data_IF_588447459501
#
_entry.id   IF_588447459501
#
_cell.length_a   1.000
_cell.length_b   1.000
_cell.length_c   1.000
_cell.angle_alpha   90.00
_cell.angle_beta   90.00
_cell.angle_gamma   90.00
#
_symmetry.space_group_name_H-M   'P 1'
#
loop_
_entity.id
_entity.type
_entity.pdbx_description
1 polymer ?
#
# COMPACT_ATOMS: atom_id res chain seq x y z
N UNK A 1 14.45 -5.58 -8.15
CA UNK A 1 13.24 -5.78 -7.29
C UNK A 1 11.98 -4.69 -7.45
N UNK A 2 10.93 -5.16 -7.94
CA UNK A 2 10.03 -3.17 -8.33
C UNK A 2 9.11 -3.75 -6.77
N UNK A 3 8.81 -2.88 -6.37
CA UNK A 3 7.87 -2.91 -5.40
C UNK A 3 6.69 -1.39 -5.73
N UNK A 4 5.12 -1.74 -5.96
CA UNK A 4 4.42 -0.57 -5.75
C UNK A 4 3.85 -0.17 -5.02
N UNK A 5 4.25 0.96 -4.51
CA UNK A 5 3.83 1.32 -2.91
C UNK A 5 2.38 2.75 -3.52
N UNK A 6 1.59 2.37 -2.83
CA UNK A 6 0.48 2.72 -2.61
C UNK A 6 -0.20 3.57 -1.83
N UNK A 7 -0.73 4.98 -1.81
CA UNK A 7 -0.89 5.64 -0.90
C UNK A 7 -2.41 5.88 -0.35
N UNK A 8 -3.21 5.50 0.00
CA UNK A 8 -4.40 5.30 0.33
C UNK A 8 -5.29 6.72 0.51
N UNK A 9 -4.57 7.76 0.64
CA UNK A 9 -4.71 9.39 0.79
C UNK A 9 -4.76 9.93 -0.59
N UNK A 10 -5.94 10.47 -0.94
CA UNK A 10 -5.80 11.28 -1.97
C UNK A 10 -5.46 13.25 -1.74
N UNK A 11 -5.32 13.20 -0.84
CA UNK A 11 -4.44 14.82 -0.24
C UNK A 11 -3.14 14.91 -0.77
N UNK A 12 -2.89 15.94 -1.19
CA UNK A 12 -1.40 16.39 -1.81
C UNK A 12 -0.39 16.18 -0.77
N UNK A 13 -0.89 17.43 0.33
CA UNK A 13 0.58 16.98 1.23
C UNK A 13 -0.61 15.72 2.51
N UNK A 14 -0.16 14.78 2.06
CA UNK A 14 -0.59 13.62 2.47
C UNK A 14 0.74 12.72 3.54
N UNK A 15 0.66 13.00 4.83
CA UNK A 15 1.74 12.23 5.83
C UNK A 15 1.74 10.37 4.83
N UNK A 16 0.99 10.05 5.00
CA UNK A 16 1.01 8.82 4.14
C UNK A 16 1.54 8.37 2.75
N UNK A 17 1.80 9.66 2.04
CA UNK A 17 2.57 9.90 0.71
C UNK A 17 3.90 10.24 0.99
N UNK A 18 3.92 11.16 1.37
CA UNK A 18 5.45 11.72 2.43
C UNK A 18 6.09 10.10 3.12
N UNK A 19 5.50 9.43 3.48
CA UNK A 19 5.98 8.22 4.60
C UNK A 19 6.50 6.91 3.06
N UNK A 20 5.52 6.77 2.12
CA UNK A 20 5.94 6.06 0.92
C UNK A 20 7.49 6.61 -0.04
N UNK A 21 7.34 8.62 0.19
CA UNK A 21 8.65 8.78 -0.69
C UNK A 21 10.02 8.77 0.17
N UNK A 22 9.69 8.54 1.38
CA UNK A 22 10.47 8.34 2.54
C UNK A 22 11.67 7.50 2.22
N UNK A 23 10.41 5.88 2.19
CA UNK A 23 10.50 4.79 2.05
C UNK A 23 11.52 4.59 0.31
N UNK A 24 10.80 5.16 -0.50
CA UNK A 24 11.66 5.35 -1.63
C UNK A 24 12.91 5.69 -1.89
N UNK A 25 13.41 6.79 -1.09
CA UNK A 25 15.03 7.27 -0.59
C UNK A 25 15.82 6.05 0.19
N UNK A 26 15.23 5.63 0.60
CA UNK A 26 15.85 4.57 1.80
C UNK A 26 16.27 3.24 1.53
N UNK A 27 15.16 3.26 0.28
CA UNK A 27 15.51 1.58 -0.57
C UNK A 27 16.49 1.74 -0.46
N UNK A 28 17.26 0.06 -0.22
CA UNK A 28 18.84 -0.63 -0.32
C UNK A 28 18.50 -0.80 -2.05
N UNK A 29 19.90 -1.53 -2.33
CA UNK A 29 20.47 -1.31 -3.63
C UNK A 29 19.39 -2.45 -4.24
N UNK A 30 19.05 -2.21 -5.99
CA UNK A 30 18.52 -3.42 -6.58
C UNK A 30 16.93 -3.51 -5.96
N UNK A 31 16.75 -2.10 -4.88
CA UNK A 31 15.21 -2.66 -4.74
C UNK A 31 14.43 -0.79 -5.58
N UNK A 32 13.85 -1.11 -6.46
CA UNK A 32 13.07 0.13 -7.04
C UNK A 32 11.40 -0.08 -6.65
N UNK A 33 11.08 1.46 -6.05
CA UNK A 33 9.95 2.02 -5.19
C UNK A 33 8.77 2.75 -5.90
N UNK A 34 7.95 2.24 -6.68
CA UNK A 34 6.96 2.96 -7.71
C UNK A 34 6.18 3.75 -7.00
N UNK A 35 5.64 4.30 -6.80
CA UNK A 35 4.62 5.24 -6.17
C UNK A 35 3.62 5.79 -7.17
N UNK A 36 2.56 5.01 -6.86
CA UNK A 36 1.22 4.78 -7.74
C UNK A 36 0.40 6.22 -7.19
N UNK A 37 -0.20 6.63 -7.77
CA UNK A 37 -1.07 8.11 -7.21
C UNK A 37 -2.51 7.65 -7.82
N UNK A 38 -3.06 6.66 -8.89
CA UNK A 38 -3.97 6.45 -9.72
C UNK A 38 -5.36 6.41 -9.27
N UNK A 39 -5.36 6.14 -7.35
CA UNK A 39 -6.66 5.92 -6.81
C UNK A 39 -7.81 6.94 -7.27
N UNK A 40 -7.50 7.98 -7.59
CA UNK A 40 -8.66 9.12 -7.96
C UNK A 40 -9.02 8.77 -8.78
N UNK A 41 -8.68 8.24 -10.25
CA UNK A 41 -9.32 7.57 -11.64
C UNK A 41 -9.80 6.69 -11.73
N UNK A 42 -9.98 5.69 -10.74
CA UNK A 42 -10.62 4.61 -10.28
C UNK A 42 -11.94 4.68 -10.22
N UNK A 43 -12.96 4.13 -11.38
CA UNK A 43 -14.36 4.38 -10.93
C UNK A 43 -14.75 3.56 -10.17
N UNK A 44 -15.87 3.98 -9.73
CA UNK A 44 -16.99 2.81 -9.02
C UNK A 44 -16.90 1.46 -8.64
N UNK A 45 -16.44 0.21 -8.15
CA UNK A 45 -17.21 -1.19 -8.57
C UNK A 45 -17.93 -0.63 -8.84
N UNK A 46 -18.82 -1.32 -10.62
CA UNK A 46 -19.91 -2.08 -10.61
C UNK A 46 -19.75 -3.61 -11.47
N UNK A 47 -20.39 -4.26 -11.01
CA UNK A 47 -20.21 -5.67 -11.58
C UNK A 47 -20.60 -5.96 -12.65
N UNK A 48 -21.56 -5.18 -13.20
CA UNK A 48 -21.83 -5.15 -14.42
C UNK A 48 -21.02 -4.37 -15.85
N UNK A 49 -19.93 -3.66 -14.98
CA UNK A 49 -18.74 -3.24 -15.86
C UNK A 49 -17.43 -4.17 -15.70
N UNK A 50 -17.34 -5.10 -14.89
CA UNK A 50 -16.19 -6.09 -14.36
C UNK A 50 -16.25 -7.59 -15.51
N UNK A 51 -15.78 -6.64 -16.90
CA UNK A 51 -15.75 -7.40 -18.67
C UNK A 51 -14.35 -7.86 -18.14
N UNK A 52 -14.13 -8.59 -19.09
CA UNK A 52 -12.85 -8.56 -19.79
C UNK A 52 -12.56 -7.93 -21.63
N UNK A 53 -12.06 -6.70 -21.66
CA UNK A 53 -11.43 -6.01 -20.84
C UNK A 53 -12.21 -5.20 -19.89
N UNK A 54 -11.75 -4.91 -18.27
CA UNK A 54 -12.72 -3.67 -17.76
C UNK A 54 -12.04 -2.38 -18.26
N UNK A 55 -12.74 -1.35 -17.55
CA UNK A 55 -11.92 -0.13 -17.35
C UNK A 55 -10.63 0.28 -17.76
N UNK A 56 -10.29 1.12 -18.72
CA UNK A 56 -9.10 1.24 -18.90
C UNK A 56 -8.72 1.27 -17.65
N UNK A 57 -8.34 2.16 -16.51
CA UNK A 57 -7.87 2.94 -15.24
C UNK A 57 -7.78 1.85 -14.22
N UNK A 58 -8.71 0.73 -14.75
CA UNK A 58 -8.74 -0.38 -13.64
C UNK A 58 -7.67 -1.83 -14.70
N UNK A 59 -7.82 -1.72 -15.66
CA UNK A 59 -6.75 -2.82 -16.19
C UNK A 59 -4.94 -2.06 -15.95
N UNK A 60 -5.00 -0.91 -16.16
CA UNK A 60 -3.83 -0.18 -16.12
C UNK A 60 -3.24 -0.65 -14.44
N UNK A 61 -4.38 -0.49 -13.17
CA UNK A 61 -4.13 -0.70 -12.11
C UNK A 61 -3.66 -2.18 -11.92
N UNK A 62 -4.37 -2.99 -12.58
CA UNK A 62 -4.06 -4.42 -12.10
C UNK A 62 -3.17 -4.79 -12.97
N UNK A 63 -2.63 -4.34 -14.09
CA UNK A 63 -1.39 -4.66 -14.87
C UNK A 63 0.08 -4.01 -13.89
N UNK A 64 -0.09 -2.98 -13.03
CA UNK A 64 0.87 -2.31 -12.38
C UNK A 64 1.05 -3.66 -10.87
N UNK A 65 -0.13 -3.66 -10.43
CA UNK A 65 0.17 -5.00 -9.30
C UNK A 65 0.43 -6.14 -10.00
N UNK A 66 0.63 -6.60 -11.09
CA UNK A 66 0.98 -8.23 -11.54
C UNK A 66 2.32 -8.04 -12.23
N UNK A 67 2.72 -6.92 -12.69
CA UNK A 67 4.41 -6.78 -12.61
C UNK A 67 5.15 -6.01 -11.85
N UNK A 68 4.21 -6.09 -10.70
CA UNK A 68 5.29 -5.52 -9.32
C UNK A 68 5.71 -7.23 -8.81
N UNK A 69 6.82 -6.84 -7.77
CA UNK A 69 7.12 -8.20 -7.20
C UNK A 69 6.28 -8.46 -5.52
N UNK A 70 6.51 -7.16 -5.33
CA UNK A 70 5.08 -6.67 -4.16
C UNK A 70 4.75 -5.32 -4.06
N UNK A 71 3.96 -5.32 -3.05
CA UNK A 71 2.81 -4.11 -3.61
C UNK A 71 3.17 -3.20 -1.30
N UNK A 72 3.19 -2.12 -1.28
CA UNK A 72 3.51 -1.33 -0.10
C UNK A 72 2.45 -0.80 0.56
N UNK A 73 1.28 -0.38 1.27
CA UNK A 73 0.51 0.71 1.23
C UNK A 73 1.03 1.16 2.56
N UNK A 74 0.62 2.33 2.33
CA UNK A 74 0.44 3.32 3.44
C UNK A 74 -1.05 3.93 3.31
N UNK A 75 -1.80 3.91 4.33
CA UNK A 75 -2.92 4.01 4.38
C UNK A 75 -3.49 5.29 5.88
N UNK A 76 -4.25 6.05 5.70
CA UNK A 76 -4.80 7.43 6.44
C UNK A 76 -6.28 6.63 7.22
N UNK A 77 -6.63 6.80 8.11
CA UNK A 77 -7.90 6.20 8.67
C UNK A 77 -9.03 7.02 8.35
N UNK A 78 -10.08 6.64 7.78
CA UNK A 78 -11.30 7.25 7.96
C UNK A 78 -12.46 6.87 8.48
N UNK A 79 -13.22 7.52 9.47
CA UNK A 79 -14.02 6.67 10.29
C UNK A 79 -14.24 5.53 11.02
N UNK A 80 -12.36 5.24 11.21
CA UNK A 80 -12.34 3.94 11.98
C UNK A 80 -11.83 2.75 10.41
N UNK A 81 -11.71 3.23 9.59
CA UNK A 81 -11.97 2.13 8.52
C UNK A 81 -11.10 2.64 7.56
N UNK A 82 -10.45 1.98 6.35
CA UNK A 82 -9.67 2.03 5.12
C UNK A 82 -10.68 3.09 4.50
N UNK A 83 -9.71 4.33 3.62
CA UNK A 83 -10.48 5.01 2.47
C UNK A 83 -11.36 4.38 1.59
N UNK A 84 -12.58 4.85 1.34
CA UNK A 84 -13.39 3.99 0.35
C UNK A 84 -12.72 3.98 -1.36
N UNK A 85 -11.75 5.60 -1.34
CA UNK A 85 -11.00 5.08 -2.75
C UNK A 85 -10.71 3.84 -2.57
N UNK A 86 -9.45 3.43 -1.82
CA UNK A 86 -8.68 2.52 -1.49
C UNK A 86 -9.64 1.32 -1.99
N UNK A 87 -10.10 1.23 -0.66
CA UNK A 87 -11.57 0.11 -1.17
C UNK A 87 -11.96 -0.21 -2.24
N UNK A 88 -12.29 1.09 -2.96
CA UNK A 88 -12.67 0.81 -4.83
C UNK A 88 -11.71 -0.01 -5.13
N UNK A 89 -10.53 0.52 -4.74
CA UNK A 89 -9.54 -0.07 -6.21
C UNK A 89 -9.05 -1.25 -5.93
N UNK A 90 -8.85 -1.88 -4.19
CA UNK A 90 -8.84 -3.61 -3.88
C UNK A 90 -10.07 -4.01 -4.62
N UNK A 91 -10.89 -3.42 -4.55
CA UNK A 91 -12.67 -4.62 -5.32
C UNK A 91 -12.44 -4.48 -6.48
N UNK A 92 -12.10 -4.00 -6.85
CA UNK A 92 -11.59 -3.99 -8.60
C UNK A 92 -10.15 -5.00 -8.89
N UNK A 93 -8.98 -4.98 -8.25
CA UNK A 93 -8.20 -5.48 -7.87
C UNK A 93 -8.26 -7.12 -7.83
N UNK A 94 -9.67 -7.48 -7.08
CA UNK A 94 -9.84 -8.67 -6.37
C UNK A 94 -10.29 -9.24 -7.52
N UNK A 95 -10.93 -8.77 -8.95
CA UNK A 95 -11.78 -9.20 -9.68
C UNK A 95 -10.63 -9.41 -11.39
N UNK A 96 -11.03 -10.34 -12.50
CA UNK A 96 -11.84 -11.56 -11.85
C UNK A 96 -11.12 -12.50 -10.72
N UNK A 97 -12.40 -13.41 -10.26
CA UNK A 97 -11.53 -13.70 -8.79
C UNK A 97 -10.70 -15.03 -8.64
N UNK A 98 -10.74 -15.54 -10.38
CA UNK A 98 -10.08 -16.69 -11.06
C UNK A 98 -8.31 -16.17 -11.37
N UNK A 99 -7.98 -14.53 -11.54
CA UNK A 99 -6.77 -14.24 -12.16
C UNK A 99 -6.74 -13.10 -11.13
N UNK A 100 -7.45 -12.69 -9.77
CA UNK A 100 -7.08 -11.51 -8.78
C UNK A 100 -5.64 -11.32 -8.65
N UNK A 101 -5.13 -10.21 -8.92
CA UNK A 101 -3.84 -9.73 -8.91
C UNK A 101 -2.87 -9.84 -7.85
N UNK A 102 -3.72 -9.83 -6.26
CA UNK A 102 -3.41 -9.89 -5.42
C UNK A 102 -2.90 -11.32 -4.69
N UNK A 103 -3.33 -11.99 -5.88
CA UNK A 103 -3.65 -13.93 -5.11
C UNK A 103 -1.56 -14.11 -4.74
N UNK A 104 -1.33 -14.39 -3.81
CA UNK A 104 0.07 -15.41 -3.85
C UNK A 104 0.99 -13.95 -3.52
N UNK A 105 0.57 -12.16 -4.05
CA UNK A 105 1.20 -11.10 -3.93
C UNK A 105 2.10 -10.99 -2.52
N UNK A 106 3.42 -11.07 -2.19
CA UNK A 106 3.65 -10.46 -0.78
C UNK A 106 3.22 -8.63 -0.85
N UNK A 107 2.25 -8.01 0.48
CA UNK A 107 1.85 -6.94 0.98
C UNK A 107 2.35 -6.47 2.10
N UNK A 108 3.06 -5.64 2.29
CA UNK A 108 3.33 -4.80 3.80
C UNK A 108 1.87 -3.48 3.61
N UNK A 109 1.75 -2.94 4.86
CA UNK A 109 0.41 -2.30 5.26
C UNK A 109 1.62 -1.42 6.03
N UNK A 110 1.94 -0.41 6.22
CA UNK A 110 1.86 0.67 7.46
C UNK A 110 0.47 2.13 7.26
N UNK A 111 0.43 2.79 8.28
CA UNK A 111 -0.62 3.56 8.32
C UNK A 111 -0.05 5.22 9.03
N UNK A 112 -0.43 6.41 8.92
CA UNK A 112 -0.16 7.58 9.48
C UNK A 112 -1.62 8.04 9.37
N UNK A 113 -1.66 8.83 10.70
CA UNK A 113 -2.82 9.73 11.10
C UNK A 113 -2.40 10.95 11.92
N UNK A 114 -3.35 12.08 11.60
CA UNK A 114 -2.64 12.82 12.75
C UNK A 114 -3.09 12.90 14.43
N UNK A 115 -4.33 11.99 14.19
CA UNK A 115 -4.38 11.48 15.47
C UNK A 115 -3.37 10.47 16.49
N UNK A 116 -3.85 10.57 17.56
CA UNK A 116 -2.69 9.42 18.77
C UNK A 116 -2.38 8.38 18.23
N UNK A 117 -3.40 7.21 17.49
CA UNK A 117 -3.32 5.61 17.22
C UNK A 117 -2.82 5.79 15.81
N UNK A 118 -2.66 6.75 15.13
CA UNK A 118 -1.65 6.27 13.78
C UNK A 118 -2.33 5.42 12.86
N UNK A 119 -3.76 5.62 12.77
CA UNK A 119 -4.99 4.77 11.80
C UNK A 119 -4.74 3.41 12.02
N UNK A 120 -4.23 2.88 13.02
CA UNK A 120 -4.15 1.53 13.57
C UNK A 120 -5.44 0.85 13.54
N UNK A 121 -6.60 0.89 13.18
CA UNK A 121 -7.94 0.34 13.02
C UNK A 121 -7.72 0.37 11.38
N UNK A 122 -7.82 1.12 10.27
CA UNK A 122 -7.33 1.42 9.29
C UNK A 122 -6.32 0.06 8.74
N UNK A 123 -4.98 -0.06 9.60
CA UNK A 123 -4.23 -0.66 9.29
C UNK A 123 -4.51 -2.23 9.35
N UNK A 124 -5.59 -2.26 10.12
CA UNK A 124 -5.50 -4.01 10.52
C UNK A 124 -6.60 -4.02 9.53
N UNK A 125 -7.88 -3.51 9.28
CA UNK A 125 -8.83 -3.67 8.27
C UNK A 125 -7.94 -3.50 6.46
N UNK A 126 -7.13 -3.08 6.49
CA UNK A 126 -6.24 -3.47 4.95
C UNK A 126 -5.62 -4.90 5.29
N UNK A 127 -5.03 -5.02 5.87
CA UNK A 127 -4.52 -6.43 6.24
C UNK A 127 -5.86 -7.47 6.36
N UNK A 128 -6.65 -7.56 6.95
CA UNK A 128 -7.84 -8.65 6.82
C UNK A 128 -8.32 -8.45 5.17
N UNK A 129 -8.64 -7.07 4.55
CA UNK A 129 -9.10 -7.63 3.36
C UNK A 129 -8.05 -8.03 2.20
N UNK A 130 -6.81 -8.14 2.23
CA UNK A 130 -5.85 -7.86 1.53
C UNK A 130 -5.50 -9.63 1.45
N UNK A 131 -5.73 -10.04 2.76
CA UNK A 131 -5.55 -11.71 3.63
C UNK A 131 -6.88 -12.35 3.12
N UNK A 132 -7.73 -11.97 2.66
CA UNK A 132 -9.15 -12.11 2.17
C UNK A 132 -8.70 -12.48 0.85
N UNK A 133 -8.15 -11.35 0.54
CA UNK A 133 -7.76 -11.57 -1.33
C UNK A 133 -7.02 -12.46 -2.10
N UNK A 134 -6.19 -12.89 -0.61
CA UNK A 134 -5.11 -14.01 -0.88
C UNK A 134 -3.68 -13.29 -0.92
N UNK A 135 -3.52 -12.44 -0.49
CA UNK A 135 -2.36 -11.53 -0.66
C UNK A 135 -1.72 -12.19 0.46
N UNK A 136 0.27 -12.57 0.12
CA UNK A 136 0.49 -12.49 1.47
C UNK A 136 1.22 -11.19 2.37
N UNK A 137 0.44 -10.93 3.32
CA UNK A 137 0.56 -9.75 4.28
C UNK A 137 2.12 -9.89 5.14
N UNK A 138 2.81 -9.37 5.03
CA UNK A 138 3.82 -9.02 6.14
C UNK A 138 3.03 -8.95 7.61
N UNK A 139 4.72 -9.25 8.37
CA UNK A 139 4.00 -9.01 10.23
C UNK A 139 4.41 -7.52 10.17
N UNK A 140 5.05 -6.41 9.18
CA UNK A 140 6.05 -5.18 10.00
C UNK A 140 4.19 -4.43 10.28
N UNK A 141 4.40 -3.98 11.48
CA UNK A 141 3.31 -3.00 11.62
C UNK A 141 3.79 -1.78 11.57
N UNK A 142 3.93 -0.87 11.47
CA UNK A 142 3.96 1.03 11.81
C UNK A 142 2.65 1.29 11.61
N UNK A 143 2.32 1.90 12.62
CA UNK A 143 0.90 2.95 12.55
C UNK A 143 1.69 4.15 13.52
N UNK A 144 1.94 5.06 12.35
CA UNK A 144 2.36 6.71 12.86
C UNK A 144 1.25 7.50 13.08
N UNK A 145 1.41 7.37 14.83
CA UNK A 145 0.19 8.61 15.24
C UNK A 145 1.00 10.09 15.28
N UNK A 146 0.34 11.01 15.66
CA UNK A 146 1.08 12.38 15.68
C UNK A 146 1.23 12.62 14.40
N UNK A 147 1.23 12.07 13.39
CA UNK A 147 1.91 12.33 12.42
C UNK A 147 2.71 14.08 11.72
N UNK A 148 1.57 14.52 12.19
CA UNK A 148 2.04 16.07 11.73
C UNK A 148 3.22 16.57 12.20
N UNK A 149 3.61 15.93 12.93
CA UNK A 149 4.46 15.89 14.40
C UNK A 149 6.42 15.53 13.70
N UNK A 150 6.03 14.52 13.14
CA UNK A 150 6.91 13.48 12.29
C UNK A 150 7.50 14.03 11.37
N UNK A 151 7.12 14.88 10.62
CA UNK A 151 7.55 15.58 9.92
C UNK A 151 8.32 16.78 9.61
N UNK A 152 8.93 17.49 8.87
CA UNK A 152 8.79 18.85 8.86
C UNK A 152 8.17 19.57 7.48
N UNK A 153 8.21 20.41 7.28
CA UNK A 153 7.34 21.40 6.64
C UNK A 153 7.44 21.16 4.86
N UNK A 154 8.56 20.28 4.23
CA UNK A 154 9.27 20.14 3.35
C UNK A 154 8.73 18.02 3.49
N UNK A 155 8.26 17.77 4.17
CA UNK A 155 7.73 16.73 4.56
C UNK A 155 8.85 15.45 4.63
N UNK A 156 9.94 16.06 5.45
CA UNK A 156 11.23 15.43 5.49
C UNK A 156 10.83 14.63 6.88
N UNK A 157 11.15 13.46 7.19
CA UNK A 157 11.06 12.61 8.43
C UNK A 157 12.65 13.05 9.18
N UNK A 158 12.16 13.82 10.31
CA UNK A 158 13.13 13.84 10.93
C UNK A 158 13.74 12.65 12.66
N UNK A 159 12.79 12.10 12.48
CA UNK A 159 12.35 11.04 13.58
C UNK A 159 13.47 9.92 13.14
N UNK A 160 13.72 9.24 13.83
CA UNK A 160 15.31 8.33 13.42
C UNK A 160 13.99 6.79 13.76
N UNK A 161 13.27 7.03 15.19
CA UNK A 161 12.67 5.65 15.20
C UNK A 161 11.51 5.23 14.12
N UNK A 162 11.18 6.26 13.50
CA UNK A 162 10.20 6.27 12.64
C UNK A 162 10.77 5.97 10.95
N UNK A 163 12.13 6.37 11.07
CA UNK A 163 12.58 5.83 9.88
C UNK A 163 13.36 4.70 9.72
N UNK A 164 13.72 4.03 11.30
CA UNK A 164 14.38 2.45 11.43
C UNK A 164 12.60 1.82 11.09
N UNK A 165 11.85 2.06 11.82
CA UNK A 165 10.59 1.34 11.06
C UNK A 165 10.24 1.03 9.90
N UNK A 166 10.44 2.59 9.48
CA UNK A 166 10.16 1.91 7.89
C UNK A 166 10.65 1.15 7.26
N UNK A 167 12.11 1.19 7.22
CA UNK A 167 13.50 0.49 6.78
C UNK A 167 13.16 -1.32 7.21
N UNK A 168 12.96 -1.24 8.58
CA UNK A 168 12.61 -2.60 9.05
C UNK A 168 11.06 -3.25 8.10
N UNK A 169 10.07 -2.25 7.78
CA UNK A 169 8.89 -2.93 7.51
C UNK A 169 9.10 -3.45 5.72
N UNK A 170 10.16 -2.46 5.23
CA UNK A 170 10.63 -2.70 3.67
C UNK A 170 11.62 -3.71 3.64
N UNK A 171 12.22 -4.18 4.35
CA UNK A 171 13.22 -5.22 4.59
C UNK A 171 12.47 -6.62 4.84
N UNK A 172 11.55 -6.66 5.63
CA UNK A 172 10.60 -7.80 5.72
C UNK A 172 9.59 -8.34 4.71
N UNK A 173 9.52 -6.83 3.72
CA UNK A 173 9.02 -7.22 2.53
C UNK A 173 9.61 -7.65 1.56
N UNK A 174 10.81 -7.29 1.07
CA UNK A 174 11.79 -8.18 0.74
C UNK A 174 12.54 -9.05 0.82
N UNK A 175 12.57 -9.65 2.12
CA UNK A 175 12.78 -10.91 2.76
C UNK A 175 11.25 -12.03 1.93
N UNK A 176 10.14 -11.56 2.24
CA UNK A 176 8.85 -12.18 1.87
C UNK A 176 9.15 -12.40 -0.06
N UNK A 177 9.66 -11.63 -0.51
CA UNK A 177 9.55 -12.05 -1.70
C UNK A 177 10.55 -12.76 -2.00
N UNK A 178 11.87 -12.45 -1.23
CA UNK A 178 13.18 -13.32 -1.96
C UNK A 178 12.54 -15.24 -1.07
N UNK A 179 11.72 -15.19 -0.09
CA UNK A 179 11.44 -16.35 0.46
C UNK A 179 9.94 -16.90 -0.73
N UNK A 180 8.97 -16.18 -1.42
CA UNK A 180 8.20 -16.52 -2.27
C UNK A 180 9.10 -17.42 -3.38
N UNK A 181 10.46 -16.47 -3.75
CA UNK A 181 10.76 -16.85 -5.37
C UNK A 181 11.88 -18.59 -4.49
N UNK A 182 12.36 -18.65 -3.93
CA UNK A 182 12.89 -19.74 -2.99
C UNK A 182 11.78 -21.17 -3.10
N UNK A 183 10.38 -20.74 -2.87
CA UNK A 183 8.92 -21.82 -2.85
C UNK A 183 9.06 -22.20 -4.03
N UNK A 184 8.87 -21.45 -5.06
CA UNK A 184 8.25 -21.81 -6.49
C UNK A 184 9.66 -22.37 -7.59
#
# INVERSE_FOLDING_TARGET
MRILAISGSLRDASYNTALLRALREEAPEGVEVDIWQGLKVIPPYDQDEDLVPGPEAVEAFRELVRESDAVFFSTPEYNSSIPGALKNALDWGSRPVATNVFRNKPVAVISASAGAFGGVWAGAELRKVLGAMGARVTEAELAVGHAHEKFTEDGVIEDLDLRQGLSDALQTLVTSVLDRAAAA
#
